data_IF_222445268895
#
_entry.id   IF_222445268895
#
_cell.length_a   1.000
_cell.length_b   1.000
_cell.length_c   1.000
_cell.angle_alpha   90.00
_cell.angle_beta   90.00
_cell.angle_gamma   90.00
#
_symmetry.space_group_name_H-M   'P 1'
#
loop_
_entity.id
_entity.type
_entity.pdbx_description
1 polymer ?
#
# COMPACT_ATOMS: atom_id res chain seq x y z
N UNK A 1 -16.97 -7.95 4.81
CA UNK A 1 -15.49 -7.65 6.04
C UNK A 1 -15.03 -6.49 6.03
N UNK A 2 -14.83 -5.88 7.14
CA UNK A 2 -14.45 -4.42 6.95
C UNK A 2 -13.15 -4.79 7.01
N UNK A 3 -12.11 -3.80 5.78
CA UNK A 3 -11.02 -4.07 5.40
C UNK A 3 -10.25 -3.23 6.44
N UNK A 4 -8.77 -4.68 6.56
CA UNK A 4 -7.97 -3.53 8.00
C UNK A 4 -6.82 -3.36 6.60
N UNK A 5 -6.99 -1.85 6.74
CA UNK A 5 -5.04 -1.52 6.01
C UNK A 5 -4.07 -1.50 6.69
N UNK A 6 -4.14 -2.20 8.13
CA UNK A 6 -3.03 -3.15 8.95
C UNK A 6 -2.69 -4.40 8.06
N UNK A 7 -3.45 -4.68 7.88
CA UNK A 7 -3.32 -6.21 6.75
C UNK A 7 -2.20 -6.08 5.59
N UNK A 8 -2.85 -5.11 4.92
CA UNK A 8 -2.59 -4.55 3.70
C UNK A 8 -0.81 -3.68 3.84
N UNK A 9 -0.70 -3.10 4.73
CA UNK A 9 0.67 -2.65 4.96
C UNK A 9 1.77 -3.60 5.32
N UNK A 10 1.01 -4.64 5.88
CA UNK A 10 2.01 -5.85 6.67
C UNK A 10 2.39 -6.64 5.44
N UNK A 11 1.91 -7.25 4.66
CA UNK A 11 1.90 -7.37 2.96
C UNK A 11 2.83 -7.05 2.43
N UNK A 12 2.67 -5.49 2.38
CA UNK A 12 3.61 -4.70 2.04
C UNK A 12 5.32 -4.47 2.38
N UNK A 13 5.04 -4.25 3.68
CA UNK A 13 6.28 -4.20 4.39
C UNK A 13 7.15 -5.60 4.36
N UNK A 14 5.92 -6.18 4.43
CA UNK A 14 6.74 -7.83 4.28
C UNK A 14 7.37 -7.92 2.63
N UNK A 15 6.83 -7.74 1.59
CA UNK A 15 7.51 -7.27 0.30
C UNK A 15 8.52 -6.48 0.28
N UNK A 16 8.99 -5.77 0.47
CA UNK A 16 9.78 -4.35 0.55
C UNK A 16 11.49 -5.47 1.51
N UNK A 17 10.99 -5.87 2.88
CA UNK A 17 11.83 -6.06 3.77
C UNK A 17 12.61 -7.19 3.27
N UNK A 18 12.00 -8.25 2.20
CA UNK A 18 12.58 -9.69 1.51
C UNK A 18 13.64 -8.77 -0.15
N UNK A 19 13.01 -7.71 -0.12
CA UNK A 19 13.64 -6.92 -1.74
C UNK A 19 15.05 -6.53 -1.20
N UNK A 20 14.70 -5.47 0.11
CA UNK A 20 15.76 -4.45 0.12
C UNK A 20 16.85 -5.47 1.50
N UNK A 21 16.55 -6.49 1.84
CA UNK A 21 17.16 -6.85 2.89
C UNK A 21 17.16 -6.16 4.49
N UNK A 22 15.98 -5.65 4.84
CA UNK A 22 16.01 -5.14 6.05
C UNK A 22 14.72 -5.44 6.49
N UNK A 23 14.48 -5.39 8.15
CA UNK A 23 13.85 -5.97 9.06
C UNK A 23 12.34 -5.34 8.40
N UNK A 24 10.88 -5.95 8.46
CA UNK A 24 10.06 -5.47 8.33
C UNK A 24 9.25 -5.00 8.62
N UNK A 25 9.56 -5.11 10.71
CA UNK A 25 8.87 -4.51 11.34
C UNK A 25 9.74 -3.18 10.97
N UNK A 26 10.85 -2.78 11.03
CA UNK A 26 11.20 -1.56 10.60
C UNK A 26 10.81 -0.63 9.46
N UNK A 27 10.74 -1.89 7.70
CA UNK A 27 9.59 -0.88 6.99
C UNK A 27 8.52 -0.75 7.46
N UNK A 28 7.70 -1.30 8.06
CA UNK A 28 5.94 -1.21 8.58
C UNK A 28 6.20 0.18 9.20
N UNK A 29 7.29 0.47 10.22
CA UNK A 29 7.08 1.54 11.48
C UNK A 29 7.56 2.99 9.90
N UNK A 30 8.20 2.77 9.17
CA UNK A 30 8.70 3.73 8.48
C UNK A 30 7.02 3.86 7.69
N UNK A 31 6.41 3.03 6.87
CA UNK A 31 5.40 3.55 6.36
C UNK A 31 4.23 4.08 6.94
N UNK A 32 3.96 3.74 8.53
CA UNK A 32 2.81 3.93 9.19
C UNK A 32 3.32 5.50 9.24
N UNK A 33 4.50 5.87 9.88
CA UNK A 33 5.83 7.26 10.11
C UNK A 33 4.60 7.66 9.12
N UNK A 34 4.94 7.47 7.54
CA UNK A 34 4.77 8.31 6.15
C UNK A 34 3.30 8.39 6.17
N UNK A 35 2.45 7.70 6.74
CA UNK A 35 0.65 7.65 6.25
C UNK A 35 0.37 9.20 7.38
N UNK A 36 0.97 8.54 8.74
CA UNK A 36 0.39 9.73 9.48
C UNK A 36 1.00 11.32 8.96
N UNK A 37 1.60 10.99 8.29
CA UNK A 37 2.27 12.82 7.93
C UNK A 37 1.66 13.04 6.59
N UNK A 38 0.58 12.28 6.41
CA UNK A 38 -0.17 12.47 4.47
C UNK A 38 -1.28 13.86 5.20
N UNK A 39 -0.45 14.60 4.39
CA UNK A 39 -1.74 15.73 4.11
C UNK A 39 -3.17 14.96 3.76
N UNK A 40 -4.29 15.78 4.42
CA UNK A 40 -5.50 14.64 4.03
C UNK A 40 -5.82 14.10 2.74
N UNK A 41 -5.90 15.07 1.98
CA UNK A 41 -5.56 14.48 0.30
C UNK A 41 -4.93 13.57 -0.12
N UNK A 42 -4.10 13.06 0.37
CA UNK A 42 -2.91 12.32 0.47
C UNK A 42 -3.51 10.92 1.20
N UNK A 43 -3.99 11.24 1.84
CA UNK A 43 -4.41 10.19 2.58
C UNK A 43 -5.87 9.43 1.81
N UNK A 44 -7.03 10.65 1.36
CA UNK A 44 -7.99 10.40 1.16
C UNK A 44 -7.29 9.55 -0.44
N UNK A 45 -6.44 9.93 -0.93
CA UNK A 45 -5.96 9.65 -2.66
C UNK A 45 -5.57 7.86 -2.57
N UNK A 46 -5.15 7.73 -0.91
CA UNK A 46 -4.84 6.52 -0.91
C UNK A 46 -5.47 5.41 -0.26
N UNK A 47 -6.68 5.80 0.48
CA UNK A 47 -7.73 5.22 0.42
C UNK A 47 -8.21 4.81 -0.54
N UNK A 48 -8.84 5.26 -1.60
CA UNK A 48 -9.75 5.55 -2.62
C UNK A 48 -9.12 4.33 -3.61
N UNK A 49 -7.62 4.78 -3.99
CA UNK A 49 -7.20 3.71 -4.71
C UNK A 49 -6.80 2.56 -4.08
N UNK A 50 -6.89 2.26 -3.15
CA UNK A 50 -6.76 0.82 -2.20
C UNK A 50 -7.86 0.09 -2.17
N UNK A 51 -9.18 1.18 -2.14
CA UNK A 51 -10.61 0.59 -2.37
C UNK A 51 -10.82 0.10 -3.60
N UNK A 52 -10.76 0.76 -4.95
CA UNK A 52 -10.69 0.32 -6.15
C UNK A 52 -9.76 -1.48 -6.08
N UNK A 53 -8.93 -1.21 -6.04
CA UNK A 53 -7.64 -2.75 -6.57
C UNK A 53 -8.24 -3.27 -5.36
N UNK A 54 -8.96 -3.49 -4.42
CA UNK A 54 -9.74 -4.40 -3.48
C UNK A 54 -10.47 -4.56 -4.59
N UNK A 55 -11.44 -3.77 -4.67
CA UNK A 55 -12.80 -4.06 -5.56
C UNK A 55 -12.22 -5.38 -6.43
N UNK A 56 -11.42 -4.87 -7.23
CA UNK A 56 -10.98 -5.51 -8.80
C UNK A 56 -10.26 -6.94 -8.02
N UNK A 57 -9.75 -7.18 -7.20
CA UNK A 57 -8.99 -8.15 -6.50
C UNK A 57 -10.38 -9.15 -6.14
N UNK A 58 -11.64 -8.50 -5.48
CA UNK A 58 -12.66 -9.46 -4.57
C UNK A 58 -13.54 -9.57 -5.09
N UNK A 59 -13.78 -8.83 -5.96
CA UNK A 59 -15.50 -8.71 -6.71
C UNK A 59 -15.35 -8.90 -8.23
N UNK A 60 -14.09 -8.95 -9.03
CA UNK A 60 -13.77 -8.39 -10.25
C UNK A 60 -12.76 -10.03 -10.51
N UNK A 61 -12.44 -10.63 -9.89
CA UNK A 61 -10.94 -11.51 -9.22
C UNK A 61 -9.86 -11.51 -10.20
N UNK A 62 -9.72 -9.87 -10.39
CA UNK A 62 -8.36 -9.48 -11.46
C UNK A 62 -7.19 -9.87 -10.26
N UNK A 63 -6.51 -10.11 -10.39
CA UNK A 63 -5.00 -10.10 -10.13
C UNK A 63 -4.40 -8.73 -9.95
N UNK A 64 -4.31 -8.13 -8.87
CA UNK A 64 -3.27 -7.00 -8.16
C UNK A 64 -1.93 -6.94 -8.88
N UNK A 65 -1.23 -7.03 -9.50
CA UNK A 65 0.39 -6.46 -10.25
C UNK A 65 0.48 -5.08 -10.74
N UNK A 66 1.36 -5.15 -11.10
CA UNK A 66 2.20 -4.00 -11.64
C UNK A 66 1.61 -3.37 -13.26
N UNK A 67 0.87 -4.22 -13.82
CA UNK A 67 -0.07 -3.98 -14.83
C UNK A 67 -0.85 -3.40 -14.84
N UNK A 68 -1.86 -3.78 -13.31
CA UNK A 68 -3.65 -3.12 -13.06
C UNK A 68 -3.20 -2.39 -12.29
N UNK A 69 -2.17 -2.07 -11.86
CA UNK A 69 -2.04 -0.45 -10.74
C UNK A 69 -1.75 0.59 -11.75
N UNK A 70 -1.90 1.94 -11.44
CA UNK A 70 -1.39 2.94 -12.07
C UNK A 70 -0.01 3.27 -11.94
N UNK A 71 0.72 3.79 -12.72
CA UNK A 71 2.02 4.14 -12.37
C UNK A 71 2.32 5.39 -11.86
N UNK A 72 0.97 6.10 -11.55
CA UNK A 72 1.08 7.42 -10.69
C UNK A 72 0.65 6.44 -9.18
N UNK A 73 0.05 5.68 -9.04
CA UNK A 73 -0.38 5.25 -7.31
C UNK A 73 0.73 4.61 -7.23
N UNK A 74 1.07 3.66 -8.44
CA UNK A 74 2.99 2.81 -7.64
C UNK A 74 3.99 3.64 -7.23
N UNK A 75 3.86 4.68 -8.06
CA UNK A 75 4.81 6.03 -7.41
C UNK A 75 4.49 6.51 -6.12
N UNK A 76 3.71 6.70 -5.91
CA UNK A 76 2.89 6.99 -4.76
C UNK A 76 3.42 6.17 -3.22
N UNK A 77 2.85 5.00 -3.64
CA UNK A 77 3.06 3.77 -2.44
C UNK A 77 4.86 3.92 -2.47
N UNK A 78 5.81 3.86 -3.32
CA UNK A 78 7.25 3.57 -3.40
C UNK A 78 7.62 4.81 -2.61
N UNK A 79 6.61 5.91 -2.28
CA UNK A 79 7.27 7.46 -1.95
C UNK A 79 6.88 6.94 -0.08
N UNK A 80 5.87 6.16 0.06
CA UNK A 80 5.22 5.94 1.21
C UNK A 80 6.78 5.33 1.91
N UNK A 81 7.74 4.62 1.72
CA UNK A 81 9.01 3.99 2.26
C UNK A 81 9.97 4.49 2.52
N UNK A 82 10.35 5.50 1.41
CA UNK A 82 11.53 6.43 1.19
C UNK A 82 11.25 8.10 1.34
#
# INVERSE_FOLDING_TARGET
MPLDIRSTLDEMAFGISQKENVDAFIVKQRMVSKVNMLLEEKAIYLVENMAILIEKSVQQNETIDDKNVTKEFLTFLVNLYY
#
